data_IF_459739033192
#
_entry.id   IF_459739033192
#
_cell.length_a   1.000
_cell.length_b   1.000
_cell.length_c   1.000
_cell.angle_alpha   90.00
_cell.angle_beta   90.00
_cell.angle_gamma   90.00
#
_symmetry.space_group_name_H-M   'P 1'
#
loop_
_entity.id
_entity.type
_entity.pdbx_description
1 polymer ?
#
# COMPACT_ATOMS: atom_id res chain seq x y z
N UNK A 1 30.73 8.99 54.24
CA UNK A 1 31.04 10.36 54.49
C UNK A 1 32.27 10.47 53.92
N UNK A 2 32.94 10.96 53.28
CA UNK A 2 32.34 13.06 52.89
C UNK A 2 32.24 13.13 51.03
N UNK A 3 31.83 13.70 50.61
CA UNK A 3 31.74 14.20 49.22
C UNK A 3 32.96 15.34 48.35
N UNK A 4 32.93 15.16 47.40
CA UNK A 4 33.31 16.34 46.74
C UNK A 4 33.54 16.48 45.08
N UNK A 5 32.38 17.04 44.24
CA UNK A 5 33.22 18.37 43.02
C UNK A 5 32.49 18.41 42.29
N UNK A 6 31.89 19.73 42.22
CA UNK A 6 30.95 21.09 41.70
C UNK A 6 31.84 21.68 40.41
N UNK A 7 31.39 21.33 39.21
CA UNK A 7 31.58 22.81 38.44
C UNK A 7 32.98 23.24 37.48
N UNK A 8 33.09 23.26 36.74
CA UNK A 8 32.61 23.67 35.42
C UNK A 8 34.12 24.08 34.54
N UNK A 9 34.13 23.60 32.99
CA UNK A 9 33.40 25.04 32.11
C UNK A 9 33.91 24.28 30.68
N UNK A 10 33.16 25.02 29.95
CA UNK A 10 33.41 25.58 28.03
C UNK A 10 33.57 24.51 27.35
N UNK A 11 32.57 24.39 26.37
CA UNK A 11 32.09 24.45 24.73
C UNK A 11 32.98 23.93 24.02
N UNK A 12 32.80 23.03 23.39
CA UNK A 12 32.81 22.60 21.56
C UNK A 12 31.70 22.30 21.12
N UNK A 13 31.75 22.56 19.37
CA UNK A 13 30.83 21.88 18.59
C UNK A 13 31.08 20.41 18.31
N UNK A 14 30.37 19.36 17.97
CA UNK A 14 30.07 19.38 16.47
C UNK A 14 29.71 17.85 16.74
N UNK A 15 28.19 17.62 15.58
CA UNK A 15 27.66 16.14 15.20
C UNK A 15 28.19 14.99 15.15
N UNK A 16 27.29 13.96 15.75
CA UNK A 16 26.04 12.88 14.92
C UNK A 16 25.53 12.36 15.79
N UNK A 17 24.71 11.64 15.29
CA UNK A 17 24.20 10.41 15.06
C UNK A 17 22.56 9.72 16.26
N UNK A 18 22.03 9.88 15.75
CA UNK A 18 20.41 8.80 15.27
C UNK A 18 20.66 7.72 16.33
N UNK A 19 19.63 7.65 17.39
CA UNK A 19 19.15 6.63 17.98
C UNK A 19 17.58 7.22 19.12
N UNK A 20 16.46 6.99 18.49
CA UNK A 20 15.28 5.92 18.60
C UNK A 20 13.93 5.87 19.90
N UNK A 21 13.18 5.77 18.65
CA UNK A 21 11.84 6.03 19.65
C UNK A 21 10.90 4.76 20.08
N UNK A 22 10.84 4.69 21.35
CA UNK A 22 9.67 3.65 21.37
C UNK A 22 8.54 4.44 22.02
N UNK A 23 7.60 4.11 21.49
CA UNK A 23 6.39 4.63 22.30
C UNK A 23 5.71 3.97 23.37
N UNK A 24 5.06 5.01 24.64
CA UNK A 24 4.63 4.20 25.43
C UNK A 24 3.31 4.42 25.51
N UNK A 25 2.13 3.50 25.94
CA UNK A 25 1.00 3.99 25.86
C UNK A 25 0.09 5.18 26.74
N UNK A 26 0.61 6.01 27.41
CA UNK A 26 -0.22 7.03 27.79
C UNK A 26 -0.48 7.68 27.74
N UNK A 27 -0.39 8.48 26.41
CA UNK A 27 -0.61 9.50 25.87
C UNK A 27 -1.98 9.95 25.16
N UNK A 28 -3.13 8.98 24.98
CA UNK A 28 -3.74 9.21 23.89
C UNK A 28 -5.19 9.48 25.16
N UNK A 29 -4.85 8.59 26.05
CA UNK A 29 -6.68 8.49 27.23
C UNK A 29 -6.77 9.89 27.66
N UNK A 30 -5.81 10.99 27.54
CA UNK A 30 -5.49 12.53 28.36
C UNK A 30 -6.41 13.90 26.92
N UNK A 31 -6.29 13.12 25.94
CA UNK A 31 -6.73 13.68 24.46
C UNK A 31 -8.57 13.71 24.31
N UNK A 32 -8.99 12.35 24.47
CA UNK A 32 -10.31 11.93 24.93
C UNK A 32 -11.37 13.00 25.48
N UNK A 33 -11.07 12.65 26.47
CA UNK A 33 -11.42 13.56 28.07
C UNK A 33 -11.25 15.34 27.74
N UNK A 34 -10.06 15.75 27.20
CA UNK A 34 -10.68 17.64 26.73
C UNK A 34 -11.60 17.65 26.01
N UNK A 35 -11.74 16.65 24.80
CA UNK A 35 -12.85 16.94 23.99
C UNK A 35 -13.99 16.46 24.44
N UNK A 36 -14.21 15.51 24.76
CA UNK A 36 -15.35 15.30 26.04
C UNK A 36 -16.22 16.71 26.66
N UNK A 37 -15.35 17.08 27.27
CA UNK A 37 -15.81 18.12 28.36
C UNK A 37 -15.94 19.43 27.51
N UNK A 38 -15.50 19.64 26.30
CA UNK A 38 -15.84 20.93 25.13
C UNK A 38 -17.28 20.32 24.65
N UNK A 39 -17.37 19.47 24.55
CA UNK A 39 -19.01 19.26 23.80
C UNK A 39 -20.16 18.91 24.69
N UNK A 40 -19.69 18.84 26.27
CA UNK A 40 -20.88 18.68 27.52
C UNK A 40 -21.05 20.44 27.69
N UNK A 41 -20.14 21.02 28.13
CA UNK A 41 -20.23 22.52 27.76
C UNK A 41 -20.82 23.20 26.36
N UNK A 42 -20.79 22.77 25.36
CA UNK A 42 -21.53 23.48 23.99
C UNK A 42 -23.07 23.14 24.39
N UNK A 43 -23.35 21.75 24.81
CA UNK A 43 -24.99 21.61 25.19
C UNK A 43 -26.06 21.90 26.06
N UNK A 44 -24.95 22.54 26.95
CA UNK A 44 -25.63 23.53 28.41
C UNK A 44 -25.77 24.54 27.82
N UNK A 45 -25.50 25.23 26.76
CA UNK A 45 -25.60 26.89 26.47
C UNK A 45 -26.85 27.15 25.78
N UNK A 46 -27.36 25.94 25.07
CA UNK A 46 -28.49 26.28 24.01
C UNK A 46 -29.97 26.05 24.64
N UNK A 47 -29.91 26.03 26.31
CA UNK A 47 -31.40 25.88 27.03
C UNK A 47 -31.93 26.60 27.73
N UNK A 48 -31.29 28.19 27.77
CA UNK A 48 -31.59 29.47 28.58
C UNK A 48 -31.87 29.96 27.57
N UNK A 49 -32.98 30.48 27.22
CA UNK A 49 -33.66 31.86 26.53
C UNK A 49 -33.64 32.79 27.07
N UNK A 50 -33.32 34.34 26.31
CA UNK A 50 -33.32 35.21 26.73
C UNK A 50 -34.52 35.84 26.17
N UNK A 51 -35.60 36.06 27.62
CA UNK A 51 -36.46 36.62 26.94
C UNK A 51 -36.76 38.34 27.28
N UNK A 52 -36.99 39.07 26.35
CA UNK A 52 -37.60 40.09 26.77
C UNK A 52 -38.67 40.64 25.86
N UNK A 53 -39.86 41.55 26.69
CA UNK A 53 -40.69 41.65 26.32
C UNK A 53 -41.31 43.35 26.12
N UNK A 54 -41.60 43.96 25.33
CA UNK A 54 -42.31 45.33 25.22
C UNK A 54 -43.34 44.95 24.29
N UNK A 55 -44.42 45.91 24.36
CA UNK A 55 -45.49 45.68 23.98
C UNK A 55 -46.19 46.44 22.75
N UNK A 56 -46.93 45.67 21.60
CA UNK A 56 -47.95 46.24 20.70
C UNK A 56 -47.68 46.28 19.37
N UNK A 57 -46.59 45.43 18.25
CA UNK A 57 -46.69 45.47 16.90
C UNK A 57 -47.01 44.01 17.14
N UNK A 58 -48.30 43.70 16.00
CA UNK A 58 -48.34 42.50 15.37
C UNK A 58 -48.19 42.40 13.63
N UNK A 59 -46.93 42.07 13.56
CA UNK A 59 -46.39 41.37 12.30
C UNK A 59 -44.65 41.36 12.35
N UNK A 60 -43.81 40.09 12.30
CA UNK A 60 -42.83 39.76 12.03
C UNK A 60 -42.44 38.64 11.85
N UNK A 61 -41.97 37.77 10.95
CA UNK A 61 -40.51 36.84 10.70
C UNK A 61 -39.32 37.23 11.43
N UNK A 62 -38.88 36.29 12.04
CA UNK A 62 -37.17 36.58 12.13
C UNK A 62 -36.28 36.31 10.84
N UNK A 63 -35.73 37.96 10.85
CA UNK A 63 -34.71 37.91 9.82
C UNK A 63 -33.43 36.89 9.91
N UNK A 64 -33.36 35.89 9.73
CA UNK A 64 -32.28 34.97 9.65
C UNK A 64 -31.73 34.25 8.21
N UNK A 65 -32.71 35.26 7.32
CA UNK A 65 -32.51 34.61 6.05
C UNK A 65 -32.39 35.51 4.89
N UNK A 66 -31.21 36.43 4.85
CA UNK A 66 -30.53 37.20 4.14
C UNK A 66 -29.16 37.69 4.52
N UNK A 67 -28.21 36.98 4.19
CA UNK A 67 -26.72 37.05 4.09
C UNK A 67 -26.33 35.88 3.45
N UNK A 68 -26.51 34.94 2.45
CA UNK A 68 -26.00 34.59 1.16
C UNK A 68 -26.28 35.11 0.36
N UNK A 69 -25.69 36.11 -0.19
CA UNK A 69 -25.35 36.33 -1.70
C UNK A 69 -24.61 37.00 -2.34
N UNK A 70 -23.29 37.01 -2.48
CA UNK A 70 -23.05 38.72 -3.56
C UNK A 70 -22.27 39.56 -2.93
N UNK A 71 -21.10 39.79 -2.74
CA UNK A 71 -20.13 40.78 -2.41
C UNK A 71 -19.05 40.91 -1.88
N UNK A 72 -18.17 40.72 -2.98
CA UNK A 72 -16.54 41.07 -2.47
C UNK A 72 -16.26 42.32 -1.15
N UNK A 73 -16.04 41.63 -0.02
CA UNK A 73 -15.35 42.54 1.23
C UNK A 73 -14.43 42.96 1.00
N UNK A 74 -13.88 43.81 -0.01
CA UNK A 74 -12.94 44.80 0.31
C UNK A 74 -12.51 45.56 1.31
N UNK A 75 -11.71 45.53 2.05
CA UNK A 75 -11.53 45.79 3.20
C UNK A 75 -10.11 47.23 2.79
N UNK A 76 -10.49 48.53 2.72
CA UNK A 76 -9.53 49.66 2.57
C UNK A 76 -9.02 50.66 3.90
N UNK A 77 -8.43 49.87 4.34
CA UNK A 77 -7.88 50.75 5.54
C UNK A 77 -8.92 50.45 6.99
N UNK A 78 -9.18 51.55 8.09
CA UNK A 78 -9.51 51.40 9.32
C UNK A 78 -11.00 51.73 9.47
N UNK A 79 -11.61 52.07 8.55
CA UNK A 79 -12.94 51.98 8.54
C UNK A 79 -13.76 51.43 7.66
N UNK A 80 -15.45 50.77 8.03
CA UNK A 80 -16.36 50.07 7.10
C UNK A 80 -17.20 51.08 6.98
N UNK A 81 -17.64 51.67 5.69
CA UNK A 81 -18.76 51.91 5.14
C UNK A 81 -19.86 51.12 4.51
N UNK A 82 -20.92 52.06 5.70
CA UNK A 82 -22.47 51.11 4.85
C UNK A 82 -22.78 51.96 4.14
N UNK A 83 -23.58 51.95 2.74
CA UNK A 83 -24.88 52.93 2.06
C UNK A 83 -25.58 51.72 1.84
N UNK A 84 -27.16 52.30 2.52
CA UNK A 84 -28.21 51.48 2.46
C UNK A 84 -28.95 52.58 1.68
N UNK A 85 -29.18 52.59 0.33
CA UNK A 85 -30.07 53.15 -0.85
C UNK A 85 -31.56 52.67 -0.71
N UNK A 86 -32.39 53.73 -0.01
CA UNK A 86 -33.29 53.87 -0.27
C UNK A 86 -34.09 55.25 -0.56
N UNK A 87 -34.69 55.89 -1.17
CA UNK A 87 -35.28 57.25 -1.47
C UNK A 87 -36.24 57.82 -0.44
N UNK A 88 -36.02 58.98 0.28
CA UNK A 88 -36.18 59.70 1.53
C UNK A 88 -35.63 59.12 2.87
N UNK A 89 -34.60 59.89 3.02
CA UNK A 89 -34.25 60.04 4.29
C UNK A 89 -32.64 59.35 4.63
N UNK A 90 -31.24 59.66 4.61
CA UNK A 90 -30.00 58.89 5.12
C UNK A 90 -29.91 59.73 6.81
N UNK A 91 -29.89 58.33 7.07
CA UNK A 91 -28.79 58.02 9.01
C UNK A 91 -27.84 57.91 9.64
N UNK A 92 -26.45 58.92 9.89
CA UNK A 92 -25.23 58.01 9.72
C UNK A 92 -25.20 57.67 11.39
N UNK A 93 -25.16 56.42 11.70
CA UNK A 93 -24.77 56.14 13.00
C UNK A 93 -23.06 55.51 13.02
N UNK A 94 -22.38 55.88 13.62
CA UNK A 94 -21.47 55.26 14.30
C UNK A 94 -21.18 54.54 15.74
N UNK A 95 -20.89 53.41 15.47
CA UNK A 95 -20.99 52.44 16.65
C UNK A 95 -19.18 52.26 16.84
N UNK A 96 -18.42 53.13 18.33
CA UNK A 96 -17.46 53.10 18.94
C UNK A 96 -17.04 52.03 19.72
N UNK A 97 -16.33 51.17 19.57
CA UNK A 97 -16.04 50.13 20.07
C UNK A 97 -15.06 50.19 21.25
N UNK A 98 -15.54 48.92 22.10
CA UNK A 98 -14.14 49.32 23.68
C UNK A 98 -13.15 48.86 23.51
N UNK A 99 -11.55 49.37 23.70
CA UNK A 99 -10.76 48.88 24.16
C UNK A 99 -10.34 47.36 23.73
N UNK A 100 -11.08 46.72 24.75
CA UNK A 100 -11.55 44.46 25.02
C UNK A 100 -11.57 44.80 23.67
N UNK A 101 -12.79 45.18 22.69
CA UNK A 101 -13.30 44.48 21.26
C UNK A 101 -12.08 44.65 20.23
N UNK A 102 -11.57 45.48 20.73
CA UNK A 102 -10.37 46.12 19.75
C UNK A 102 -9.32 44.94 19.69
N UNK A 103 -8.96 44.59 21.49
CA UNK A 103 -8.38 43.40 21.51
C UNK A 103 -8.31 42.50 20.95
N UNK A 104 -9.72 41.61 21.01
CA UNK A 104 -10.41 40.80 20.67
C UNK A 104 -10.30 40.30 19.13
N UNK A 105 -10.47 41.86 18.51
CA UNK A 105 -9.64 41.64 16.75
C UNK A 105 -8.71 41.39 16.50
N UNK A 106 -7.76 42.23 17.17
CA UNK A 106 -6.31 42.08 16.80
C UNK A 106 -5.76 40.54 17.09
N UNK A 107 -6.27 39.63 18.64
CA UNK A 107 -6.00 38.24 18.35
C UNK A 107 -6.49 37.11 17.39
N UNK A 108 -8.25 37.87 17.02
CA UNK A 108 -8.56 36.61 15.46
C UNK A 108 -7.71 36.93 14.20
N UNK A 109 -7.32 38.20 14.36
CA UNK A 109 -6.28 38.76 12.83
C UNK A 109 -5.20 37.83 13.07
N UNK A 110 -4.16 37.60 14.39
CA UNK A 110 -3.27 37.03 14.58
C UNK A 110 -3.29 35.42 14.48
N UNK A 111 -4.46 34.65 14.83
CA UNK A 111 -5.00 33.33 14.50
C UNK A 111 -5.38 33.16 13.17
N UNK A 112 -5.90 33.95 12.19
CA UNK A 112 -5.64 33.58 11.13
C UNK A 112 -4.24 34.34 10.35
N UNK A 113 -3.07 34.38 10.34
CA UNK A 113 -1.97 34.95 10.23
C UNK A 113 -1.23 34.00 10.91
N UNK A 114 -1.37 33.22 11.69
CA UNK A 114 -0.35 32.10 12.22
C UNK A 114 -1.08 30.74 11.29
N UNK A 115 -2.19 30.80 10.75
CA UNK A 115 -2.25 29.76 9.87
C UNK A 115 -2.33 29.42 8.65
N UNK A 116 -1.09 30.02 7.82
CA UNK A 116 -0.63 30.12 6.70
C UNK A 116 0.59 29.58 6.85
N UNK A 117 1.04 28.84 7.53
CA UNK A 117 2.59 28.72 7.64
C UNK A 117 2.98 26.81 7.99
N UNK A 118 1.86 26.50 8.05
CA UNK A 118 1.76 25.26 8.51
C UNK A 118 1.19 24.73 7.33
N UNK A 119 2.35 24.03 6.70
CA UNK A 119 2.33 23.32 5.40
C UNK A 119 2.53 21.91 6.20
N UNK A 120 0.87 21.42 6.50
CA UNK A 120 0.68 20.31 7.00
C UNK A 120 1.20 19.23 6.27
N UNK A 121 2.67 19.13 6.01
CA UNK A 121 3.23 17.88 5.55
C UNK A 121 2.82 16.32 6.31
N UNK A 122 1.15 15.99 5.97
CA UNK A 122 0.82 14.66 6.22
C UNK A 122 1.61 13.65 5.05
N UNK A 123 2.97 13.30 5.91
CA UNK A 123 3.44 12.23 5.64
C UNK A 123 2.20 11.65 6.02
N UNK A 124 1.47 10.77 5.68
CA UNK A 124 1.45 9.42 5.31
C UNK A 124 2.41 8.59 5.70
N UNK A 125 2.87 8.34 6.91
CA UNK A 125 3.17 7.07 6.80
C UNK A 125 2.18 6.13 6.85
N UNK A 126 2.12 5.40 5.82
CA UNK A 126 2.23 4.33 5.03
C UNK A 126 3.11 3.72 5.95
N UNK A 127 2.53 2.82 7.23
CA UNK A 127 3.01 1.46 7.66
C UNK A 127 2.97 0.70 6.33
N UNK A 128 4.64 0.41 6.38
CA UNK A 128 4.55 -0.66 5.13
C UNK A 128 3.51 -1.40 5.65
N UNK A 129 2.75 -1.70 4.41
CA UNK A 129 1.60 -3.18 4.48
C UNK A 129 2.59 -4.09 4.61
N UNK A 130 2.86 -4.80 5.82
CA UNK A 130 3.77 -6.06 6.16
C UNK A 130 3.01 -7.24 5.77
N UNK A 131 2.37 -7.40 4.72
CA UNK A 131 1.54 -7.68 4.14
C UNK A 131 1.69 -7.91 2.49
N UNK A 132 2.74 -7.96 2.02
CA UNK A 132 3.53 -8.68 0.70
C UNK A 132 4.94 -9.32 0.41
N UNK A 133 4.94 -9.63 -0.10
CA UNK A 133 6.54 -10.49 -0.60
C UNK A 133 6.73 -10.57 -1.87
N UNK A 134 7.95 -10.75 -1.89
CA UNK A 134 8.61 -10.82 -3.56
C UNK A 134 9.49 -12.09 -3.57
N UNK A 135 9.41 -12.88 -4.37
CA UNK A 135 10.36 -14.19 -4.77
C UNK A 135 12.18 -13.26 -5.11
N UNK A 136 13.07 -13.44 -3.34
CA UNK A 136 14.13 -12.52 -4.40
C UNK A 136 15.45 -13.37 -4.73
N UNK A 137 15.76 -14.87 -4.83
CA UNK A 137 16.46 -15.24 -5.66
C UNK A 137 16.23 -16.73 -6.10
N UNK A 138 16.97 -17.09 -6.80
CA UNK A 138 16.27 -18.52 -7.34
C UNK A 138 17.96 -19.39 -6.59
N UNK A 139 17.38 -20.61 -6.47
CA UNK A 139 18.47 -22.06 -6.21
C UNK A 139 18.21 -22.64 -7.32
N UNK A 140 19.56 -23.03 -7.56
CA UNK A 140 19.65 -23.69 -8.89
C UNK A 140 21.14 -24.66 -8.67
N UNK A 141 20.76 -25.82 -8.64
CA UNK A 141 21.68 -26.92 -8.25
C UNK A 141 22.17 -26.33 -6.40
N UNK A 142 23.40 -26.27 -5.84
CA UNK A 142 24.03 -25.83 -5.03
C UNK A 142 23.99 -24.12 -4.91
N UNK A 143 23.84 -23.58 -6.00
CA UNK A 143 24.19 -22.28 -5.85
C UNK A 143 23.02 -21.17 -5.56
N UNK A 144 23.06 -20.21 -4.89
CA UNK A 144 21.76 -19.60 -4.85
C UNK A 144 22.14 -18.01 -4.91
N UNK A 145 21.14 -17.47 -5.62
CA UNK A 145 21.54 -15.89 -6.40
C UNK A 145 20.17 -15.14 -6.49
N UNK A 146 20.48 -14.06 -6.16
CA UNK A 146 19.45 -12.70 -6.20
C UNK A 146 20.06 -12.25 -7.63
N UNK A 147 20.66 -12.09 -8.03
CA UNK A 147 21.60 -11.47 -9.18
C UNK A 147 21.34 -12.16 -10.33
N UNK A 148 20.75 -13.21 -10.32
CA UNK A 148 19.96 -13.87 -11.74
C UNK A 148 18.71 -14.08 -11.63
N UNK A 149 17.76 -13.18 -10.37
CA UNK A 149 16.53 -12.57 -10.05
C UNK A 149 16.39 -11.29 -11.17
N UNK A 150 15.29 -11.43 -12.02
CA UNK A 150 14.68 -10.07 -12.62
C UNK A 150 14.21 -9.55 -11.67
N UNK A 151 14.45 -8.43 -10.61
CA UNK A 151 14.33 -8.38 -9.36
C UNK A 151 12.70 -7.66 -9.39
N UNK A 152 11.67 -7.98 -8.76
CA UNK A 152 10.57 -7.15 -9.38
C UNK A 152 11.04 -5.72 -8.03
N UNK A 153 10.09 -4.90 -8.37
CA UNK A 153 10.00 -3.82 -8.00
C UNK A 153 9.65 -3.12 -6.54
N UNK A 154 8.47 -3.89 -6.43
CA UNK A 154 7.19 -3.56 -5.42
C UNK A 154 7.38 -5.32 -5.08
N UNK A 155 6.73 -5.26 -3.64
CA UNK A 155 6.10 -6.80 -3.05
C UNK A 155 4.61 -6.47 -3.65
N UNK A 156 3.83 -5.34 -3.85
CA UNK A 156 2.68 -5.44 -4.71
C UNK A 156 2.60 -6.73 -5.39
N UNK A 157 0.91 -7.05 -5.54
CA UNK A 157 1.00 -8.02 -6.51
C UNK A 157 0.50 -7.65 -8.05
N UNK A 158 0.57 -8.28 -9.24
CA UNK A 158 -0.32 -8.24 -10.46
C UNK A 158 -1.46 -8.77 -9.91
N UNK A 159 -2.09 -8.17 -10.86
CA UNK A 159 -3.89 -8.20 -10.88
C UNK A 159 -4.27 -8.68 -12.08
N UNK A 160 -4.20 -8.41 -12.94
CA UNK A 160 -4.79 -8.00 -14.18
C UNK A 160 -4.11 -9.74 -15.11
N UNK A 161 -4.31 -10.48 -14.79
CA UNK A 161 -4.05 -12.16 -15.67
C UNK A 161 -3.43 -11.88 -16.89
N UNK A 162 -4.22 -11.20 -17.59
CA UNK A 162 -4.13 -11.07 -19.08
C UNK A 162 -2.80 -9.64 -19.59
N UNK A 163 -2.63 -9.17 -18.44
CA UNK A 163 -1.19 -8.44 -18.70
C UNK A 163 0.14 -8.68 -18.98
N UNK A 164 0.71 -8.53 -19.45
CA UNK A 164 2.32 -8.87 -19.82
C UNK A 164 2.92 -8.76 -18.32
N UNK A 165 2.57 -8.16 -17.50
CA UNK A 165 3.13 -8.01 -16.51
C UNK A 165 3.13 -9.17 -15.49
N UNK A 166 2.17 -10.57 -16.16
CA UNK A 166 2.29 -11.74 -15.37
C UNK A 166 3.46 -12.89 -15.61
N UNK A 167 4.29 -12.00 -16.59
CA UNK A 167 5.33 -13.11 -17.23
C UNK A 167 5.92 -12.82 -16.07
N UNK A 168 7.01 -11.56 -15.47
CA UNK A 168 8.04 -11.59 -14.69
C UNK A 168 7.90 -10.60 -13.95
N UNK A 169 6.36 -10.28 -13.43
CA UNK A 169 6.14 -8.52 -12.66
C UNK A 169 6.37 -7.53 -13.65
N UNK A 170 6.16 -6.39 -13.05
CA UNK A 170 5.87 -5.12 -13.87
C UNK A 170 7.13 -4.87 -13.57
N UNK A 171 8.02 -4.18 -14.96
CA UNK A 171 9.31 -3.36 -15.24
C UNK A 171 10.34 -4.00 -14.05
N UNK A 172 10.63 -5.46 -14.68
CA UNK A 172 11.93 -5.87 -13.05
C UNK A 172 13.06 -5.37 -13.53
N UNK A 173 13.53 -5.58 -12.39
CA UNK A 173 15.32 -5.19 -12.81
C UNK A 173 15.51 -6.02 -13.36
N UNK A 174 16.46 -5.17 -14.60
CA UNK A 174 17.32 -6.54 -15.29
C UNK A 174 18.45 -7.56 -14.28
N UNK A 175 18.21 -8.92 -14.55
CA UNK A 175 19.10 -9.69 -14.12
C UNK A 175 20.07 -9.71 -14.30
N UNK A 176 21.68 -9.48 -13.44
CA UNK A 176 23.04 -9.36 -14.30
C UNK A 176 23.69 -10.59 -14.24
N UNK A 177 23.47 -11.75 -13.90
CA UNK A 177 23.80 -13.43 -13.83
C UNK A 177 22.66 -14.24 -14.41
N UNK A 178 23.33 -14.91 -14.91
CA UNK A 178 22.61 -16.59 -15.35
C UNK A 178 23.33 -17.92 -15.03
N UNK A 179 22.82 -18.40 -13.69
CA UNK A 179 22.98 -19.48 -13.00
C UNK A 179 22.82 -20.82 -13.79
N UNK A 180 24.32 -21.45 -13.72
CA UNK A 180 24.48 -22.64 -14.64
C UNK A 180 23.98 -23.90 -13.88
N UNK A 181 22.86 -24.63 -13.92
CA UNK A 181 22.42 -26.21 -13.72
C UNK A 181 22.42 -27.35 -14.18
N UNK A 182 22.56 -28.08 -13.77
CA UNK A 182 22.52 -29.70 -14.71
C UNK A 182 20.78 -29.70 -14.97
N UNK A 183 20.41 -30.13 -15.76
CA UNK A 183 19.28 -31.09 -15.73
C UNK A 183 19.44 -32.63 -14.64
N UNK A 184 18.14 -32.02 -14.17
CA UNK A 184 17.90 -33.21 -12.55
C UNK A 184 18.45 -32.24 -11.37
N UNK A 185 19.02 -31.66 -11.35
CA UNK A 185 19.43 -31.04 -10.26
C UNK A 185 18.13 -29.93 -9.31
N UNK A 186 17.98 -29.68 -8.33
CA UNK A 186 17.01 -28.99 -7.91
C UNK A 186 17.03 -27.53 -8.50
N UNK A 187 15.78 -27.57 -8.41
CA UNK A 187 15.21 -25.83 -8.80
C UNK A 187 14.99 -25.34 -7.36
N UNK A 188 14.20 -23.53 -7.41
CA UNK A 188 13.80 -23.45 -6.45
C UNK A 188 13.70 -21.74 -6.32
N UNK A 189 12.90 -21.20 -5.16
CA UNK A 189 12.86 -20.08 -5.11
C UNK A 189 12.83 -19.38 -3.56
N UNK A 190 13.68 -18.51 -3.37
CA UNK A 190 13.58 -18.08 -1.41
C UNK A 190 12.13 -16.69 -1.84
N UNK A 191 11.58 -16.73 -0.78
CA UNK A 191 10.95 -16.00 -0.44
C UNK A 191 11.78 -14.47 0.95
N UNK A 192 11.11 -13.19 0.40
CA UNK A 192 11.72 -12.40 1.30
C UNK A 192 11.16 -12.28 2.33
N UNK A 193 10.07 -12.96 2.74
CA UNK A 193 8.95 -13.25 3.73
C UNK A 193 8.26 -14.91 3.72
N UNK A 194 7.54 -15.01 4.73
CA UNK A 194 6.61 -15.78 4.70
C UNK A 194 5.53 -15.91 3.68
N UNK A 195 5.19 -16.73 2.45
CA UNK A 195 3.96 -16.84 2.27
C UNK A 195 3.05 -16.81 2.88
N UNK A 196 1.74 -15.75 3.21
CA UNK A 196 0.40 -16.29 4.21
C UNK A 196 -0.12 -15.62 3.20
N UNK A 197 -0.13 -15.80 1.78
CA UNK A 197 -1.66 -14.83 1.37
C UNK A 197 -1.97 -16.67 0.91
N UNK A 198 -3.62 -17.18 1.33
CA UNK A 198 -3.88 -18.79 1.11
C UNK A 198 -4.64 -18.62 -0.54
N UNK A 199 -3.48 -19.74 -1.19
CA UNK A 199 -3.64 -20.01 -2.50
C UNK A 199 -2.57 -20.46 -3.29
N UNK A 200 -2.03 -21.00 -4.59
CA UNK A 200 -1.44 -21.85 -4.81
C UNK A 200 -0.37 -21.01 -5.24
N UNK A 201 0.71 -22.21 -5.33
CA UNK A 201 2.02 -21.58 -6.04
C UNK A 201 2.33 -22.79 -7.18
N UNK A 202 3.30 -22.17 -8.21
CA UNK A 202 3.66 -23.10 -9.30
C UNK A 202 4.87 -22.82 -9.80
N UNK A 203 5.55 -23.53 -10.22
CA UNK A 203 7.10 -23.51 -10.58
C UNK A 203 7.24 -23.52 -12.29
N UNK A 204 7.38 -22.47 -13.14
CA UNK A 204 7.64 -22.73 -14.66
C UNK A 204 9.03 -22.67 -15.20
N UNK A 205 9.19 -23.23 -16.59
CA UNK A 205 10.46 -22.95 -17.19
C UNK A 205 9.82 -22.71 -18.68
N UNK A 206 10.67 -21.63 -19.77
CA UNK A 206 10.80 -21.27 -20.40
C UNK A 206 12.29 -21.41 -21.29
N UNK A 207 11.92 -21.71 -22.66
CA UNK A 207 13.30 -22.21 -23.24
C UNK A 207 13.36 -20.50 -24.27
N UNK A 208 14.43 -19.66 -23.66
CA UNK A 208 14.98 -18.76 -24.70
C UNK A 208 15.35 -19.20 -26.38
N UNK A 209 14.48 -18.50 -27.14
CA UNK A 209 14.67 -18.44 -28.60
C UNK A 209 16.57 -18.34 -28.69
N UNK A 210 17.18 -17.33 -28.09
CA UNK A 210 18.56 -17.03 -27.56
C UNK A 210 19.09 -16.59 -26.38
N UNK A 211 19.22 -15.23 -26.65
CA UNK A 211 19.84 -14.99 -25.09
C UNK A 211 18.79 -15.30 -24.01
N UNK A 212 18.77 -15.50 -22.77
CA UNK A 212 18.12 -15.29 -22.09
C UNK A 212 17.90 -14.03 -20.87
N UNK A 213 18.77 -13.49 -21.53
CA UNK A 213 18.94 -11.56 -20.82
C UNK A 213 18.31 -11.13 -21.63
N UNK A 214 18.05 -10.84 -22.66
CA UNK A 214 17.28 -10.32 -23.95
C UNK A 214 15.55 -10.60 -24.18
N UNK A 215 15.68 -11.65 -23.65
CA UNK A 215 13.95 -12.16 -24.13
C UNK A 215 13.21 -12.02 -22.85
N UNK A 216 11.92 -11.59 -23.62
CA UNK A 216 10.51 -10.84 -22.36
C UNK A 216 9.82 -11.92 -22.30
N UNK A 217 10.62 -13.50 -22.41
CA UNK A 217 9.37 -14.35 -21.63
C UNK A 217 7.77 -14.18 -22.94
N UNK A 218 8.45 -13.56 -23.81
CA UNK A 218 7.38 -14.18 -25.03
C UNK A 218 6.99 -15.33 -25.90
N UNK A 219 5.96 -15.64 -26.12
CA UNK A 219 5.47 -17.12 -27.24
C UNK A 219 5.10 -18.25 -25.86
N UNK A 220 4.53 -19.15 -26.92
CA UNK A 220 4.34 -20.56 -26.39
C UNK A 220 5.35 -21.54 -26.21
N UNK A 221 5.84 -20.86 -25.10
CA UNK A 221 7.79 -21.10 -24.73
C UNK A 221 7.82 -21.92 -23.24
N UNK A 222 6.26 -21.73 -22.72
CA UNK A 222 5.96 -22.10 -21.46
C UNK A 222 5.65 -23.63 -20.77
N UNK A 223 6.24 -24.03 -19.65
CA UNK A 223 5.52 -25.39 -18.97
C UNK A 223 5.66 -25.71 -18.13
N UNK A 224 4.82 -25.88 -16.92
CA UNK A 224 4.83 -26.00 -15.35
C UNK A 224 5.78 -27.30 -15.20
N UNK A 225 6.48 -27.45 -14.42
CA UNK A 225 7.67 -28.31 -13.52
C UNK A 225 6.93 -28.48 -11.88
N UNK A 226 6.06 -27.67 -11.36
CA UNK A 226 6.19 -27.89 -10.06
C UNK A 226 4.25 -27.19 -9.97
N UNK A 227 3.74 -27.89 -8.88
CA UNK A 227 2.95 -27.18 -8.37
C UNK A 227 2.51 -26.76 -6.59
N UNK A 228 2.04 -26.38 -6.10
CA UNK A 228 1.36 -26.84 -5.32
C UNK A 228 0.00 -25.98 -4.35
N UNK A 229 -0.44 -26.83 -3.65
CA UNK A 229 -2.23 -26.80 -3.84
C UNK A 229 -2.67 -26.86 -2.68
N UNK A 230 -4.12 -26.88 -2.75
CA UNK A 230 -4.96 -27.03 -1.33
C UNK A 230 -5.21 -28.19 -0.86
N UNK A 231 -4.81 -28.05 0.63
CA UNK A 231 -5.30 -29.35 1.63
C UNK A 231 -6.82 -28.67 2.34
N UNK A 232 -7.35 -30.13 2.55
CA UNK A 232 -8.56 -29.89 3.02
C UNK A 232 -8.53 -30.78 4.65
N UNK A 233 -10.12 -30.30 5.02
CA UNK A 233 -9.79 -30.53 6.73
C UNK A 233 -8.12 -30.39 7.36
N UNK A 234 -8.37 -28.93 8.15
CA UNK A 234 -8.67 -28.00 7.59
C UNK A 234 -8.42 -27.46 5.99
N UNK A 235 -8.78 -26.24 5.25
CA UNK A 235 -8.10 -25.85 4.37
C UNK A 235 -7.27 -24.90 4.76
N UNK A 236 -6.09 -25.75 4.02
CA UNK A 236 -4.58 -25.31 3.64
C UNK A 236 -3.86 -24.68 2.45
N UNK A 237 -3.32 -24.14 2.24
CA UNK A 237 -2.23 -24.62 1.05
C UNK A 237 -0.74 -24.76 1.38
N UNK A 238 -0.18 -25.95 0.96
CA UNK A 238 0.94 -26.78 0.93
C UNK A 238 2.16 -25.52 1.07
N UNK A 239 1.98 -24.12 0.20
CA UNK A 239 2.93 -22.98 0.23
C UNK A 239 2.77 -22.39 1.47
N UNK A 240 1.65 -22.14 2.07
CA UNK A 240 1.70 -21.66 3.60
C UNK A 240 2.58 -21.26 4.47
N UNK A 241 3.23 -20.53 4.69
CA UNK A 241 3.96 -19.72 5.89
C UNK A 241 5.32 -20.48 5.56
N UNK A 242 5.66 -20.89 4.15
CA UNK A 242 7.23 -21.09 3.56
C UNK A 242 7.61 -20.30 2.98
N UNK A 243 8.77 -20.04 3.46
CA UNK A 243 9.93 -19.16 2.84
C UNK A 243 10.77 -19.49 1.39
N UNK A 244 10.65 -20.83 1.14
CA UNK A 244 11.53 -21.51 0.20
C UNK A 244 10.12 -22.71 -0.90
N UNK A 245 10.24 -22.38 -2.02
CA UNK A 245 9.83 -23.47 -3.39
C UNK A 245 10.60 -24.22 -3.77
N UNK A 246 10.72 -25.49 -3.66
CA UNK A 246 11.57 -26.56 -4.44
C UNK A 246 11.27 -27.33 -5.58
N UNK A 247 11.83 -27.59 -6.39
CA UNK A 247 11.25 -29.11 -7.38
C UNK A 247 12.83 -29.38 -7.83
N UNK A 248 12.67 -30.32 -8.91
CA UNK A 248 13.45 -30.63 -9.91
C UNK A 248 13.42 -30.55 -10.59
N UNK A 249 14.51 -30.40 -11.78
CA UNK A 249 14.41 -29.92 -13.15
C UNK A 249 14.30 -30.86 -14.11
N UNK A 250 13.32 -31.28 -14.76
CA UNK A 250 13.46 -33.15 -15.38
C UNK A 250 14.67 -33.10 -16.15
N UNK A 251 15.19 -34.54 -15.65
CA UNK A 251 16.53 -34.92 -15.92
C UNK A 251 17.02 -35.22 -17.67
N UNK A 252 15.44 -34.96 -18.64
CA UNK A 252 15.73 -35.22 -20.45
C UNK A 252 15.16 -33.78 -20.82
N UNK A 253 15.22 -32.57 -19.99
CA UNK A 253 15.18 -31.32 -20.48
C UNK A 253 16.22 -30.72 -21.62
N UNK A 254 15.86 -30.34 -22.60
CA UNK A 254 17.11 -29.75 -23.67
C UNK A 254 18.33 -29.04 -22.72
N UNK A 255 19.33 -28.72 -23.22
CA UNK A 255 19.98 -28.22 -22.79
C UNK A 255 19.71 -26.39 -23.15
N UNK A 256 20.20 -25.14 -22.30
CA UNK A 256 19.86 -24.27 -23.00
C UNK A 256 19.61 -23.51 -22.10
N UNK A 257 19.15 -21.72 -22.38
CA UNK A 257 19.14 -21.34 -21.20
C UNK A 257 17.75 -20.85 -21.18
N UNK A 258 17.13 -20.88 -19.69
CA UNK A 258 15.67 -20.60 -19.53
C UNK A 258 15.30 -19.43 -18.85
N UNK A 259 14.09 -19.30 -18.88
CA UNK A 259 13.56 -18.07 -17.59
C UNK A 259 12.73 -19.25 -16.81
N UNK A 260 12.91 -19.63 -15.47
CA UNK A 260 12.67 -19.61 -14.36
C UNK A 260 11.80 -19.03 -13.99
N UNK A 261 10.62 -19.21 -13.82
CA UNK A 261 9.08 -18.56 -13.57
C UNK A 261 8.64 -19.04 -12.09
N UNK A 262 8.71 -18.41 -11.12
CA UNK A 262 7.56 -18.83 -9.79
C UNK A 262 6.38 -17.57 -9.99
N UNK A 263 5.53 -18.00 -9.25
CA UNK A 263 3.81 -17.66 -9.46
C UNK A 263 3.73 -18.05 -7.87
N UNK A 264 3.09 -17.41 -6.69
CA UNK A 264 2.14 -17.54 -6.07
C UNK A 264 0.53 -16.98 -6.18
N UNK A 265 -0.32 -17.07 -6.17
CA UNK A 265 -1.76 -16.92 -6.80
C UNK A 265 -2.10 -16.48 -5.36
N UNK A 266 -2.49 -15.48 -4.34
CA UNK A 266 -2.99 -15.03 -3.40
C UNK A 266 -5.05 -14.96 -4.12
N UNK A 267 -5.72 -16.16 -3.52
CA UNK A 267 -7.06 -15.81 -3.78
C UNK A 267 -7.93 -15.70 -1.92
N UNK A 268 -7.20 -15.62 -0.97
CA UNK A 268 -7.57 -14.95 0.00
C UNK A 268 -8.59 -13.61 -0.02
N UNK A 269 -8.99 -13.04 -1.23
CA UNK A 269 -9.98 -12.41 -1.30
C UNK A 269 -10.49 -12.86 -2.74
N UNK A 270 -12.02 -13.48 -1.99
CA UNK A 270 -13.32 -14.10 -3.46
C UNK A 270 -13.15 -13.02 -4.43
N UNK A 271 -12.86 -13.28 -5.56
CA UNK A 271 -12.80 -13.10 -6.71
C UNK A 271 -12.03 -12.12 -7.43
N UNK A 272 -11.20 -12.19 -6.45
CA UNK A 272 -9.91 -10.68 -6.87
C UNK A 272 -8.30 -11.62 -6.48
N UNK A 273 -7.93 -12.37 -7.36
CA UNK A 273 -6.68 -12.70 -7.64
C UNK A 273 -5.47 -11.78 -7.34
N UNK A 274 -4.25 -12.39 -6.73
CA UNK A 274 -3.34 -11.56 -6.38
C UNK A 274 -1.78 -12.27 -7.02
N UNK A 275 -1.47 -11.71 -8.36
CA UNK A 275 -0.31 -13.03 -8.07
C UNK A 275 1.05 -12.80 -8.23
N UNK A 276 1.97 -12.60 -7.56
CA UNK A 276 3.18 -12.79 -6.91
C UNK A 276 4.28 -13.29 -7.55
N UNK A 277 4.79 -12.80 -8.71
CA UNK A 277 5.87 -13.66 -9.75
C UNK A 277 6.88 -12.86 -9.48
N UNK A 278 7.99 -13.69 -9.64
CA UNK A 278 9.39 -13.62 -9.96
C UNK A 278 10.05 -14.13 -11.50
N UNK A 279 11.11 -14.04 -12.31
CA UNK A 279 11.77 -14.83 -13.02
C UNK A 279 13.05 -14.55 -12.73
N UNK A 280 13.83 -16.10 -13.12
CA UNK A 280 15.11 -16.32 -12.69
C UNK A 280 16.24 -16.40 -14.47
N UNK A 281 17.12 -16.36 -14.78
CA UNK A 281 17.64 -16.68 -15.58
C UNK A 281 18.56 -17.60 -15.26
N UNK A 282 18.27 -18.84 -15.79
CA UNK A 282 19.25 -20.40 -15.83
C UNK A 282 19.95 -20.74 -17.17
N UNK A 283 21.31 -21.33 -16.76
CA UNK A 283 21.45 -21.82 -18.22
C UNK A 283 21.90 -23.29 -17.63
N UNK A 284 20.72 -24.54 -18.59
CA UNK A 284 20.66 -25.98 -17.98
C UNK A 284 21.78 -26.54 -18.72
N UNK A 285 21.96 -27.37 -18.56
CA UNK A 285 23.26 -28.27 -18.91
C UNK A 285 23.05 -29.55 -18.93
N UNK A 286 24.15 -30.18 -19.69
CA UNK A 286 23.47 -32.16 -19.53
C UNK A 286 21.79 -32.08 -20.26
N UNK A 287 21.25 -33.38 -19.64
CA UNK A 287 19.64 -33.68 -20.57
C UNK A 287 19.72 -34.23 -21.61
N UNK A 288 18.23 -34.22 -22.53
CA UNK A 288 17.86 -34.99 -23.54
C UNK A 288 17.52 -33.71 -24.49
N UNK A 289 16.29 -34.52 -25.17
CA UNK A 289 15.90 -33.83 -26.07
C UNK A 289 14.18 -33.77 -25.74
N UNK A 290 13.58 -34.49 -24.80
CA UNK A 290 12.05 -33.83 -24.43
C UNK A 290 11.79 -32.63 -24.70
N UNK A 291 10.14 -32.46 -25.46
CA UNK A 291 9.55 -31.22 -25.97
C UNK A 291 8.68 -31.83 -25.03
N UNK A 292 8.07 -30.84 -24.08
CA UNK A 292 6.70 -30.91 -22.93
C UNK A 292 5.89 -30.24 -23.95
N UNK A 293 4.55 -29.77 -23.55
CA UNK A 293 3.28 -29.16 -24.12
C UNK A 293 3.54 -27.97 -23.88
N UNK A 294 3.47 -26.60 -24.77
CA UNK A 294 3.94 -25.37 -23.89
C UNK A 294 2.51 -24.45 -23.89
N UNK A 295 3.17 -23.45 -23.42
CA UNK A 295 1.94 -22.49 -23.29
C UNK A 295 2.33 -21.20 -23.59
N UNK A 296 1.54 -20.32 -23.76
CA UNK A 296 1.98 -18.24 -23.42
C UNK A 296 1.43 -18.10 -22.31
N UNK A 297 2.43 -17.21 -21.72
CA UNK A 297 2.34 -16.25 -20.53
C UNK A 297 2.47 -14.78 -21.38
N UNK A 298 0.90 -14.12 -20.91
CA UNK A 298 0.09 -13.92 -20.54
C UNK A 298 -0.82 -15.13 -21.52
N UNK A 299 -2.08 -15.42 -21.37
CA UNK A 299 -2.46 -16.43 -22.42
C UNK A 299 -3.44 -18.07 -21.42
N UNK A 300 -2.26 -18.12 -20.26
CA UNK A 300 -2.43 -19.94 -20.37
C UNK A 300 -3.35 -20.20 -19.13
N UNK A 301 -4.24 -19.01 -18.84
CA UNK A 301 -5.26 -18.81 -17.56
C UNK A 301 -6.47 -17.57 -18.05
N UNK A 302 -7.50 -18.36 -18.25
CA UNK A 302 -8.75 -17.37 -18.56
C UNK A 302 -8.61 -16.46 -17.18
N UNK A 303 -8.96 -14.99 -17.41
CA UNK A 303 -9.75 -14.18 -16.24
C UNK A 303 -11.13 -14.91 -15.25
N UNK A 304 -11.39 -15.74 -16.05
CA UNK A 304 -12.83 -16.55 -14.96
C UNK A 304 -12.69 -17.79 -15.10
N UNK A 305 -11.53 -18.10 -14.95
CA UNK A 305 -10.60 -19.43 -14.67
C UNK A 305 -11.15 -19.74 -13.44
N UNK A 306 -11.98 -21.09 -12.87
CA UNK A 306 -12.92 -21.16 -11.94
C UNK A 306 -11.78 -21.19 -10.78
N UNK A 307 -10.26 -21.93 -11.04
CA UNK A 307 -9.61 -21.71 -9.78
C UNK A 307 -8.71 -20.68 -9.40
N UNK A 308 -9.56 -19.39 -9.86
CA UNK A 308 -9.12 -17.84 -9.76
C UNK A 308 -10.28 -17.36 -9.48
N UNK A 309 -11.78 -17.38 -9.61
CA UNK A 309 -12.98 -17.28 -9.47
C UNK A 309 -13.47 -17.65 -8.32
N UNK A 310 -12.82 -17.71 -6.99
CA UNK A 310 -13.43 -18.53 -5.98
C UNK A 310 -13.34 -17.62 -4.75
N UNK A 311 -14.33 -18.33 -4.04
CA UNK A 311 -14.45 -17.81 -2.55
C UNK A 311 -14.05 -19.35 -1.49
N UNK A 312 -12.55 -19.10 -0.78
CA UNK A 312 -12.12 -20.34 -0.19
C UNK A 312 -13.05 -20.18 1.23
N UNK A 313 -14.20 -19.63 1.60
CA UNK A 313 -14.70 -19.35 2.98
C UNK A 313 -15.53 -19.85 2.48
N UNK A 314 -16.15 -20.58 1.34
CA UNK A 314 -17.21 -21.24 1.24
C UNK A 314 -17.28 -22.72 1.93
N UNK A 315 -18.36 -22.34 2.69
CA UNK A 315 -18.49 -24.07 3.50
C UNK A 315 -18.38 -25.45 2.76
N UNK A 316 -18.86 -25.20 1.43
CA UNK A 316 -18.72 -25.89 0.14
C UNK A 316 -17.45 -26.21 -0.45
N UNK A 317 -16.40 -25.55 -0.66
CA UNK A 317 -14.70 -25.19 -1.08
C UNK A 317 -14.21 -26.43 -0.38
N UNK A 318 -14.33 -27.76 -1.04
CA UNK A 318 -13.74 -28.93 -0.57
C UNK A 318 -13.09 -29.84 -1.69
N UNK A 319 -12.69 -29.04 -3.08
CA UNK A 319 -11.85 -29.47 -3.77
C UNK A 319 -11.46 -28.56 -4.77
N UNK A 320 -10.01 -28.17 -4.89
CA UNK A 320 -9.30 -27.25 -6.00
C UNK A 320 -8.57 -27.75 -6.22
N UNK A 321 -8.34 -27.26 -8.02
CA UNK A 321 -7.24 -27.82 -8.56
C UNK A 321 -6.44 -26.67 -9.05
N UNK A 322 -5.35 -26.42 -8.86
CA UNK A 322 -4.41 -25.39 -9.32
C UNK A 322 -4.36 -25.24 -11.04
N UNK A 323 -4.58 -23.64 -11.15
CA UNK A 323 -4.71 -23.53 -12.35
C UNK A 323 -3.91 -23.78 -13.20
N UNK A 324 -3.49 -23.94 -14.89
CA UNK A 324 -2.70 -23.43 -15.70
C UNK A 324 -2.56 -24.95 -16.02
N UNK A 325 -1.46 -25.44 -16.94
CA UNK A 325 -1.25 -26.66 -17.71
C UNK A 325 -0.76 -27.69 -16.55
N UNK A 326 -0.94 -29.18 -17.18
CA UNK A 326 -0.18 -30.14 -16.00
C UNK A 326 0.94 -29.81 -15.82
N UNK A 327 1.34 -30.22 -14.70
CA UNK A 327 3.34 -30.49 -14.28
C UNK A 327 4.08 -31.31 -15.27
N UNK A 328 4.56 -31.02 -16.10
CA UNK A 328 5.85 -31.66 -16.02
C UNK A 328 6.71 -32.32 -16.08
N UNK A 329 7.27 -33.90 -15.99
CA UNK A 329 8.38 -34.31 -14.62
C UNK A 329 8.90 -34.90 -15.93
N UNK A 330 9.34 -35.13 -16.94
CA UNK A 330 9.86 -36.04 -17.68
C UNK A 330 8.75 -36.65 -18.09
#
# INVERSE_FOLDING_TARGET
MMPDRVYSYVTRYRFHAIRGLFFEPQTINLQLEAVRRIVLRWKTIDKKRIIYSSPGDSTRQPVTAALLLSGQLLILGNHLVYNRIHPFFSDRRYISFTKEQKILGQYLLNMRLSANFLSLTVFLQSSPSLAHYIWDSVIAGSTTSSAAVRMPLSNGPVLNVTSPDVVCNVNPTPATATVTVAAGSTLGFNCDDNVYHLGPAAIYLGQAPGSVAEWDGSGERWFKIAEWGATFDPLSFTDFRVTQLKTTIPSDLPAGEYLARIEQIGIHIPYAPQFFISCAQIKITGGGSVSPAMVSIPGYLSPTDPSLMVNIYDPTFTSYTVPGPAVFSG
#
